data_IF_867403967719
#
_entry.id   IF_867403967719
#
_cell.length_a   1.000
_cell.length_b   1.000
_cell.length_c   1.000
_cell.angle_alpha   90.00
_cell.angle_beta   90.00
_cell.angle_gamma   90.00
#
_symmetry.space_group_name_H-M   'P 1'
#
loop_
_entity.id
_entity.type
_entity.pdbx_description
1 polymer ?
#
# COMPACT_ATOMS: atom_id res chain seq x y z
N UNK A 1 -13.79 11.56 1.53
CA UNK A 1 -13.52 10.49 3.16
C UNK A 1 -12.18 9.60 2.30
N UNK A 2 -11.16 10.07 2.73
CA UNK A 2 -10.07 8.81 2.13
C UNK A 2 -10.49 7.58 2.52
N UNK A 3 -9.75 6.20 2.07
CA UNK A 3 -9.54 5.16 2.62
C UNK A 3 -8.90 5.53 4.23
N UNK A 4 -8.02 5.71 3.73
CA UNK A 4 -7.04 6.37 5.94
C UNK A 4 -8.06 7.19 7.12
N UNK A 5 -8.84 7.88 6.15
CA UNK A 5 -9.52 8.41 7.18
C UNK A 5 -11.30 7.22 7.69
N UNK A 6 -11.14 6.66 6.69
CA UNK A 6 -12.37 5.51 7.10
C UNK A 6 -11.57 4.66 8.19
N UNK A 7 -10.50 4.36 7.90
CA UNK A 7 -9.76 3.43 9.26
C UNK A 7 -9.94 3.55 10.51
N UNK A 8 -9.61 4.99 10.76
CA UNK A 8 -9.63 5.93 11.67
C UNK A 8 -10.91 5.58 12.65
N UNK A 9 -11.64 5.72 11.82
CA UNK A 9 -13.55 5.37 12.50
C UNK A 9 -13.69 3.86 13.05
N UNK A 10 -12.79 3.26 12.36
CA UNK A 10 -12.28 1.75 13.34
C UNK A 10 -12.59 1.71 14.96
N UNK A 11 -12.98 1.15 15.81
CA UNK A 11 -13.44 0.76 16.85
C UNK A 11 -13.12 -0.74 17.00
N UNK A 12 -11.91 -1.41 17.43
CA UNK A 12 -11.62 -2.03 17.90
C UNK A 12 -11.82 -3.23 19.11
N UNK A 13 -12.26 -2.00 20.48
CA UNK A 13 -12.70 -2.24 21.74
C UNK A 13 -13.90 -2.47 22.13
N UNK A 14 -15.19 -1.98 20.37
CA UNK A 14 -16.75 -1.88 20.78
C UNK A 14 -16.89 -2.94 20.66
N UNK A 15 -17.76 -3.71 21.70
CA UNK A 15 -18.48 -4.70 22.18
C UNK A 15 -19.75 -4.91 21.36
N UNK A 16 -20.32 -3.55 20.79
CA UNK A 16 -21.74 -3.89 19.83
C UNK A 16 -21.70 -3.40 19.02
N UNK A 17 -20.39 -3.77 17.88
CA UNK A 17 -20.31 -4.10 16.61
C UNK A 17 -18.89 -4.76 15.93
N UNK A 18 -18.72 -5.58 15.39
CA UNK A 18 -18.13 -6.43 15.07
C UNK A 18 -16.95 -6.02 14.10
N UNK A 19 -15.77 -5.72 13.65
CA UNK A 19 -14.95 -5.29 13.03
C UNK A 19 -15.30 -5.51 11.48
N UNK A 20 -16.15 -7.22 11.75
CA UNK A 20 -16.53 -7.06 9.78
C UNK A 20 -17.60 -5.83 9.65
N UNK A 21 -18.36 -5.83 10.62
CA UNK A 21 -19.86 -4.89 10.00
C UNK A 21 -19.52 -3.21 10.02
N UNK A 22 -18.22 -3.10 10.93
CA UNK A 22 -17.61 -1.48 10.90
C UNK A 22 -16.65 -1.27 9.61
N UNK A 23 -16.00 -2.40 9.00
CA UNK A 23 -15.40 -2.39 7.60
C UNK A 23 -16.52 -2.62 6.63
N UNK A 24 -17.53 -3.44 6.79
CA UNK A 24 -18.76 -3.24 5.47
C UNK A 24 -19.49 -1.86 5.43
N UNK A 25 -19.67 -1.36 6.93
CA UNK A 25 -20.30 0.15 6.82
C UNK A 25 -19.58 1.58 6.36
N UNK A 26 -18.47 1.44 6.15
CA UNK A 26 -16.81 2.20 6.29
C UNK A 26 -16.40 1.70 5.10
N UNK A 27 -16.98 1.00 4.16
CA UNK A 27 -16.59 0.44 2.80
C UNK A 27 -15.19 0.50 2.49
N UNK A 28 -14.67 -0.21 3.66
CA UNK A 28 -12.85 -0.56 3.66
C UNK A 28 -12.87 -2.39 3.96
N UNK A 29 -11.69 -2.60 3.10
CA UNK A 29 -11.26 -4.11 3.43
C UNK A 29 -10.74 -4.24 4.93
N UNK A 30 -11.16 -5.36 4.97
CA UNK A 30 -11.21 -6.27 6.32
C UNK A 30 -9.52 -6.27 7.10
N UNK A 31 -8.92 -6.37 5.60
CA UNK A 31 -7.23 -7.01 5.92
C UNK A 31 -6.57 -5.28 5.69
N UNK A 32 -6.74 -4.31 5.36
CA UNK A 32 -6.72 -3.08 5.88
C UNK A 32 -6.39 -2.62 6.85
N UNK A 33 -6.99 -3.24 7.94
CA UNK A 33 -7.08 -3.17 9.32
C UNK A 33 -5.87 -3.84 10.27
N UNK A 34 -5.33 -5.06 9.42
CA UNK A 34 -4.35 -5.72 9.60
C UNK A 34 -2.97 -5.25 8.90
N UNK A 35 -3.35 -4.55 8.15
CA UNK A 35 -2.18 -4.58 7.15
C UNK A 35 -0.88 -2.89 7.65
N UNK A 36 0.08 -2.78 8.60
CA UNK A 36 0.77 -1.84 8.70
C UNK A 36 1.50 -1.44 6.98
N UNK A 37 1.37 0.01 6.68
CA UNK A 37 2.24 0.23 5.61
C UNK A 37 3.25 0.50 6.17
N UNK A 38 4.97 -0.51 5.83
CA UNK A 38 6.04 -0.47 5.64
C UNK A 38 6.71 0.15 4.56
N UNK A 39 7.53 1.52 5.10
CA UNK A 39 7.89 2.62 4.23
C UNK A 39 9.30 1.45 3.50
N UNK A 40 9.92 2.41 2.78
CA UNK A 40 11.20 1.69 1.86
C UNK A 40 12.58 2.79 2.40
N UNK A 41 13.38 2.02 2.44
CA UNK A 41 14.48 3.06 2.79
C UNK A 41 15.19 3.52 1.53
N UNK A 42 15.80 4.38 1.75
CA UNK A 42 16.51 5.60 1.40
C UNK A 42 17.21 4.93 -0.13
N UNK A 43 17.89 3.74 -0.11
CA UNK A 43 18.39 3.34 -1.28
C UNK A 43 17.38 2.07 -2.20
N UNK A 44 16.58 1.45 -1.42
CA UNK A 44 15.41 1.22 -2.13
C UNK A 44 14.78 2.28 -3.01
N UNK A 45 14.25 3.43 -2.92
CA UNK A 45 13.86 4.36 -3.59
C UNK A 45 14.90 4.44 -4.46
N UNK A 46 16.17 4.46 -4.72
CA UNK A 46 17.09 5.72 -5.32
C UNK A 46 17.08 4.16 -6.55
N UNK A 47 17.23 3.16 -6.19
CA UNK A 47 17.15 1.88 -6.95
C UNK A 47 15.56 1.73 -7.56
N UNK A 48 14.20 2.00 -7.59
CA UNK A 48 12.97 1.82 -7.68
C UNK A 48 13.34 3.52 -8.90
N UNK A 49 13.84 4.20 -8.63
CA UNK A 49 13.99 5.80 -9.79
C UNK A 49 15.02 5.19 -10.61
N UNK A 50 16.17 4.45 -10.51
CA UNK A 50 17.62 4.20 -11.67
C UNK A 50 16.45 3.21 -12.50
N UNK A 51 15.56 2.39 -11.88
CA UNK A 51 15.27 0.93 -12.98
C UNK A 51 13.96 2.10 -13.37
N UNK A 52 12.81 3.07 -13.05
CA UNK A 52 12.32 3.66 -14.05
C UNK A 52 12.77 4.64 -14.76
N UNK A 53 14.23 5.48 -14.45
CA UNK A 53 14.76 6.08 -15.60
C UNK A 53 15.43 5.19 -16.97
N UNK A 54 15.72 3.97 -16.57
CA UNK A 54 16.27 2.83 -17.20
C UNK A 54 14.91 2.36 -18.50
N UNK A 55 14.29 2.41 -17.66
CA UNK A 55 13.27 1.64 -18.60
C UNK A 55 11.81 3.23 -19.53
N UNK A 56 12.09 4.00 -18.82
CA UNK A 56 11.81 5.51 -19.76
C UNK A 56 12.61 5.34 -20.91
N UNK A 57 13.92 5.25 -21.02
CA UNK A 57 15.23 5.47 -21.48
C UNK A 57 15.01 4.29 -22.58
N UNK A 58 14.49 3.55 -22.45
CA UNK A 58 14.95 1.93 -23.34
C UNK A 58 13.57 1.16 -23.07
N UNK A 59 11.93 1.72 -23.32
CA UNK A 59 10.81 1.02 -23.12
C UNK A 59 10.52 -0.69 -23.10
N UNK A 60 11.63 -1.63 -23.79
CA UNK A 60 11.34 -2.46 -24.63
C UNK A 60 12.72 -3.16 -23.68
N UNK A 61 13.11 -3.08 -22.73
CA UNK A 61 14.35 -3.22 -21.63
C UNK A 61 13.54 -4.29 -20.86
N UNK A 62 13.45 -5.73 -20.51
CA UNK A 62 13.06 -6.27 -20.06
C UNK A 62 13.89 -6.41 -18.54
N UNK A 63 13.99 -7.11 -17.33
CA UNK A 63 14.40 -6.90 -15.96
C UNK A 63 15.74 -7.25 -16.06
N UNK A 64 16.13 -8.40 -16.83
CA UNK A 64 17.46 -8.96 -17.46
C UNK A 64 18.41 -7.67 -17.89
N UNK A 65 17.70 -6.90 -18.55
CA UNK A 65 18.47 -6.37 -19.52
C UNK A 65 18.66 -4.53 -18.17
N UNK A 66 17.69 -4.57 -17.36
CA UNK A 66 17.66 -3.19 -16.68
C UNK A 66 18.94 -3.98 -15.43
N UNK A 67 19.17 -5.17 -15.06
CA UNK A 67 19.93 -5.28 -14.03
C UNK A 67 21.65 -5.81 -14.70
N UNK A 68 21.75 -5.83 -16.02
CA UNK A 68 22.89 -6.04 -16.54
C UNK A 68 23.73 -4.69 -16.62
#
# INVERSE_FOLDING_TARGET
MSPSERREMIRKENTGLSLTRQCKLLRISRSSIYYTPVGFDPATIDLMHEIDRIFTKHPFFGSRQIAA
#
